data_IF_776551794035
#
_entry.id   IF_776551794035
#
_cell.length_a   1.000
_cell.length_b   1.000
_cell.length_c   1.000
_cell.angle_alpha   90.00
_cell.angle_beta   90.00
_cell.angle_gamma   90.00
#
_symmetry.space_group_name_H-M   'P 1'
#
loop_
_entity.id
_entity.type
_entity.pdbx_description
1 polymer ?
#
# COMPACT_ATOMS: atom_id res chain seq x y z
N UNK A 1 10.32 -32.82 -22.98
CA UNK A 1 9.30 -31.94 -22.98
C UNK A 1 10.29 -30.11 -22.28
N UNK A 2 9.81 -29.17 -23.32
CA UNK A 2 10.66 -28.17 -22.76
C UNK A 2 10.08 -27.47 -21.04
N UNK A 3 10.47 -27.37 -20.51
CA UNK A 3 10.47 -26.58 -19.55
C UNK A 3 10.69 -25.06 -20.07
N UNK A 4 9.27 -24.19 -19.90
CA UNK A 4 8.83 -22.72 -20.76
C UNK A 4 9.73 -22.41 -19.04
N UNK A 5 10.81 -21.50 -19.44
CA UNK A 5 11.73 -20.68 -18.27
C UNK A 5 10.55 -19.81 -17.73
N UNK A 6 10.24 -19.65 -16.50
CA UNK A 6 9.23 -18.07 -15.95
C UNK A 6 9.72 -17.67 -16.37
N UNK A 7 8.88 -16.90 -17.45
CA UNK A 7 9.23 -15.22 -18.30
C UNK A 7 8.70 -14.68 -17.44
N UNK A 8 8.68 -13.77 -16.21
CA UNK A 8 8.16 -12.27 -15.65
C UNK A 8 7.14 -12.23 -15.15
N UNK A 9 6.92 -12.87 -14.13
CA UNK A 9 6.49 -12.29 -13.24
C UNK A 9 6.95 -11.82 -12.36
N UNK A 10 7.03 -10.11 -12.38
CA UNK A 10 7.47 -9.22 -11.57
C UNK A 10 7.00 -8.69 -10.66
N UNK A 11 7.28 -9.33 -9.25
CA UNK A 11 6.82 -9.54 -7.96
C UNK A 11 7.01 -7.80 -7.32
N UNK A 12 7.51 -7.05 -8.43
CA UNK A 12 8.35 -6.07 -7.84
C UNK A 12 8.57 -4.72 -8.74
N UNK A 13 7.19 -4.77 -9.99
CA UNK A 13 7.36 -4.06 -11.04
C UNK A 13 7.69 -2.80 -10.84
N UNK A 14 7.70 -2.06 -10.15
CA UNK A 14 7.77 -0.56 -9.28
C UNK A 14 9.12 -0.49 -9.35
N UNK A 15 9.26 -1.38 -7.98
CA UNK A 15 10.90 -1.06 -7.65
C UNK A 15 11.91 -2.33 -8.94
N UNK A 16 11.25 -2.58 -9.31
CA UNK A 16 12.53 -2.94 -10.91
C UNK A 16 12.43 -2.07 -11.70
N UNK A 17 11.29 -1.50 -12.05
CA UNK A 17 10.99 -0.61 -13.04
C UNK A 17 12.17 0.45 -12.47
N UNK A 18 12.18 1.21 -11.71
CA UNK A 18 12.99 2.20 -10.91
C UNK A 18 14.38 1.65 -10.78
N UNK A 19 14.89 0.69 -11.53
CA UNK A 19 16.30 0.26 -11.78
C UNK A 19 16.63 0.85 -13.10
N UNK A 20 15.61 0.90 -13.78
CA UNK A 20 15.93 0.68 -15.73
C UNK A 20 16.07 2.37 -16.02
N UNK A 21 17.16 2.61 -17.04
CA UNK A 21 17.26 3.86 -17.52
C UNK A 21 16.33 4.42 -18.17
N UNK A 22 15.45 6.10 -18.16
CA UNK A 22 14.32 6.06 -18.75
C UNK A 22 12.81 5.80 -18.76
N UNK A 23 12.69 4.70 -17.24
CA UNK A 23 11.65 4.19 -17.26
C UNK A 23 11.16 5.41 -16.27
N UNK A 24 9.76 5.96 -16.89
CA UNK A 24 8.96 6.87 -15.86
C UNK A 24 7.77 6.56 -14.65
N UNK A 25 7.84 6.34 -13.77
CA UNK A 25 7.47 5.81 -12.51
C UNK A 25 5.72 5.75 -12.61
N UNK A 26 5.59 7.19 -13.05
CA UNK A 26 3.99 7.80 -12.53
C UNK A 26 3.32 6.69 -13.89
N UNK A 27 3.78 6.29 -14.98
CA UNK A 27 3.00 5.54 -15.90
C UNK A 27 2.89 4.14 -15.46
N UNK A 28 4.08 3.71 -14.47
CA UNK A 28 4.18 2.45 -14.14
C UNK A 28 3.46 2.01 -12.71
N UNK A 29 3.08 3.09 -12.38
CA UNK A 29 2.06 3.45 -10.76
C UNK A 29 0.53 3.70 -11.63
N UNK A 30 0.26 4.19 -12.13
CA UNK A 30 -1.08 4.21 -13.33
C UNK A 30 -1.46 3.44 -14.12
N UNK A 31 -0.81 2.31 -14.52
CA UNK A 31 -1.19 1.58 -14.98
C UNK A 31 -1.44 0.18 -14.30
N UNK A 32 -0.74 0.11 -13.26
CA UNK A 32 -0.54 -0.68 -11.77
C UNK A 32 -1.80 -0.62 -11.21
N UNK A 33 -2.53 0.78 -11.19
CA UNK A 33 -3.78 1.26 -10.56
C UNK A 33 -4.95 0.85 -11.50
N UNK A 34 -5.01 0.96 -12.55
CA UNK A 34 -5.67 0.43 -13.69
C UNK A 34 -5.63 -0.82 -13.89
N UNK A 35 -4.78 -1.85 -14.21
CA UNK A 35 -4.59 -3.13 -14.15
C UNK A 35 -5.14 -3.98 -12.80
N UNK A 36 -5.06 -3.56 -11.77
CA UNK A 36 -5.88 -4.34 -10.45
C UNK A 36 -6.76 -3.68 -10.25
N UNK A 37 -7.72 -2.91 -11.01
CA UNK A 37 -8.94 -2.16 -10.52
C UNK A 37 -9.06 -1.49 -9.24
N UNK A 38 -7.82 -1.13 -8.66
CA UNK A 38 -8.07 -0.50 -6.93
C UNK A 38 -8.87 0.53 -7.41
N UNK A 39 -8.96 2.04 -7.74
CA UNK A 39 -9.91 2.95 -7.74
C UNK A 39 -11.75 2.31 -7.62
N UNK A 40 -11.83 0.90 -8.29
CA UNK A 40 -13.20 0.42 -8.38
C UNK A 40 -13.38 -0.23 -7.40
N UNK A 41 -12.30 -1.03 -6.30
CA UNK A 41 -12.66 -1.47 -5.36
C UNK A 41 -12.72 -0.35 -4.47
N UNK A 42 -11.78 0.83 -4.22
CA UNK A 42 -12.18 1.71 -3.44
C UNK A 42 -13.37 2.25 -3.60
N UNK A 43 -14.12 2.60 -4.53
CA UNK A 43 -15.47 2.73 -4.89
C UNK A 43 -16.19 1.27 -4.47
N UNK A 44 -16.35 0.71 -4.38
CA UNK A 44 -17.23 -0.62 -4.15
C UNK A 44 -17.37 -0.46 -2.13
N UNK A 45 -16.33 -0.43 -1.77
CA UNK A 45 -16.14 -0.84 -0.29
C UNK A 45 -15.70 0.34 0.51
N UNK A 46 -15.95 1.65 -0.29
CA UNK A 46 -16.49 2.62 0.66
C UNK A 46 -17.85 3.57 0.76
N UNK A 47 -18.34 3.82 1.69
CA UNK A 47 -19.61 4.69 2.25
C UNK A 47 -19.36 5.81 1.17
N UNK A 48 -20.32 6.16 0.20
CA UNK A 48 -20.83 7.37 -0.53
C UNK A 48 -20.21 8.98 0.05
N UNK A 49 -18.93 9.67 -0.50
CA UNK A 49 -18.51 10.92 0.16
C UNK A 49 -20.03 11.95 -0.53
N UNK A 50 -20.38 12.77 0.28
CA UNK A 50 -21.21 14.15 -0.71
C UNK A 50 -20.54 14.79 -1.62
N UNK A 51 -19.15 15.23 -0.63
CA UNK A 51 -17.94 16.33 -0.87
C UNK A 51 -16.77 16.65 -0.69
N UNK A 52 -16.09 17.36 -0.79
CA UNK A 52 -14.65 17.34 -0.56
C UNK A 52 -13.66 16.99 -1.69
N UNK A 53 -12.14 16.84 -1.62
CA UNK A 53 -11.41 15.89 -2.52
C UNK A 53 -11.46 14.73 -2.67
N UNK A 54 -11.38 14.83 -3.85
CA UNK A 54 -11.70 12.97 -4.90
C UNK A 54 -11.08 12.09 -4.28
N UNK A 55 -11.32 10.77 -3.80
CA UNK A 55 -10.36 9.92 -3.04
C UNK A 55 -9.88 9.05 -4.11
N UNK A 56 -9.65 9.16 -5.27
CA UNK A 56 -8.84 8.59 -6.16
C UNK A 56 -7.61 9.32 -6.12
N UNK A 57 -7.26 10.43 -6.12
CA UNK A 57 -6.29 11.50 -5.89
C UNK A 57 -5.50 11.74 -5.03
N UNK A 58 -6.63 11.57 -3.53
CA UNK A 58 -5.84 11.17 -2.59
C UNK A 58 -5.21 10.16 -1.89
N UNK A 59 -5.54 8.90 -2.43
CA UNK A 59 -5.37 7.55 -2.40
C UNK A 59 -4.05 7.52 -3.53
N UNK A 60 -4.08 7.87 -4.66
CA UNK A 60 -2.89 8.46 -6.04
C UNK A 60 -1.94 8.78 -4.64
N UNK A 61 -2.13 10.15 -4.02
CA UNK A 61 -1.38 10.79 -3.40
C UNK A 61 -0.39 10.08 -2.01
N UNK A 62 -1.11 8.92 -1.32
CA UNK A 62 -0.98 8.81 -0.21
C UNK A 62 0.16 7.30 -0.87
N UNK A 63 -0.37 7.01 -2.37
CA UNK A 63 0.83 6.02 -2.67
C UNK A 63 1.81 6.28 -3.49
N UNK A 64 2.21 7.56 -3.70
CA UNK A 64 3.10 8.10 -4.00
C UNK A 64 4.15 8.61 -3.03
N UNK A 65 3.52 8.92 -1.42
CA UNK A 65 4.51 8.90 -0.49
C UNK A 65 4.80 7.56 0.16
N UNK A 66 4.06 6.35 0.02
CA UNK A 66 4.57 5.18 0.39
C UNK A 66 6.12 5.21 -0.55
N UNK A 67 5.64 5.27 -2.17
CA UNK A 67 6.92 4.92 -2.71
C UNK A 67 8.37 5.82 -2.83
N UNK A 68 7.59 7.17 -2.65
CA UNK A 68 9.11 7.76 -2.52
C UNK A 68 9.82 7.45 -0.90
N UNK A 69 9.14 6.88 0.01
CA UNK A 69 9.63 6.06 1.59
C UNK A 69 10.01 7.30 2.15
N UNK A 70 9.16 8.05 2.09
CA UNK A 70 9.27 9.87 3.13
C UNK A 70 9.14 9.39 4.59
N UNK A 71 9.51 9.51 5.61
CA UNK A 71 9.29 9.25 6.79
C UNK A 71 7.73 9.28 7.44
N UNK A 72 7.36 10.54 7.07
CA UNK A 72 6.03 11.34 7.15
C UNK A 72 5.36 11.81 6.20
N UNK A 73 4.44 11.71 6.28
CA UNK A 73 3.11 12.46 5.31
C UNK A 73 3.60 13.99 5.55
N UNK A 74 3.74 14.84 6.39
CA UNK A 74 4.41 16.13 6.74
C UNK A 74 5.32 16.57 5.87
N UNK A 75 6.45 15.56 6.34
CA UNK A 75 7.62 15.88 5.25
C UNK A 75 7.62 15.73 3.74
N UNK A 76 6.57 14.73 3.10
CA UNK A 76 6.47 15.05 2.00
C UNK A 76 5.75 15.62 1.83
N UNK A 77 4.60 16.23 2.30
CA UNK A 77 4.10 17.58 1.84
C UNK A 77 4.63 18.84 1.48
N UNK A 78 5.59 19.43 2.51
CA UNK A 78 6.36 20.35 2.42
C UNK A 78 7.46 20.20 1.37
N UNK A 79 7.67 19.13 0.99
CA UNK A 79 8.59 18.64 0.01
C UNK A 79 8.23 18.82 -1.05
N UNK A 80 7.32 18.00 -1.63
CA UNK A 80 6.52 17.93 -2.64
C UNK A 80 5.64 18.32 -3.35
N UNK A 81 4.75 17.44 -1.88
CA UNK A 81 2.61 18.04 -2.69
C UNK A 81 1.69 19.47 -2.47
N UNK A 82 3.00 20.53 -1.97
CA UNK A 82 2.16 21.54 -2.42
C UNK A 82 1.83 21.72 -3.49
N UNK A 83 2.63 21.51 -4.54
CA UNK A 83 2.61 21.47 -5.90
C UNK A 83 1.46 20.75 -6.53
N UNK A 84 0.84 19.87 -6.32
CA UNK A 84 0.37 18.92 -6.77
C UNK A 84 -0.92 18.33 -6.22
N UNK A 85 -1.21 18.73 -4.78
CA UNK A 85 -2.20 18.45 -3.63
C UNK A 85 -2.60 19.53 -3.02
N UNK A 86 -3.86 19.88 -3.59
CA UNK A 86 -3.98 21.45 -2.65
C UNK A 86 -5.15 21.03 -1.44
N UNK A 87 -4.89 19.32 -1.21
CA UNK A 87 -5.99 19.18 -0.05
C UNK A 87 -5.57 19.31 1.35
N UNK A 88 -4.11 19.60 1.43
CA UNK A 88 -3.06 19.36 2.72
C UNK A 88 -2.86 17.98 3.17
N UNK A 89 -2.03 18.15 4.05
CA UNK A 89 -1.67 17.24 4.80
C UNK A 89 -3.02 16.44 5.44
N UNK A 90 -4.20 17.09 6.26
CA UNK A 90 -5.34 16.72 7.29
C UNK A 90 -6.29 16.14 6.23
N UNK A 91 -6.73 16.18 4.72
CA UNK A 91 -7.26 15.24 4.02
C UNK A 91 -6.66 14.42 4.00
N UNK A 92 -5.29 13.89 3.67
CA UNK A 92 -4.75 12.70 3.78
C UNK A 92 -4.46 11.71 4.80
N UNK A 93 -4.37 12.42 5.81
CA UNK A 93 -5.04 11.37 7.35
C UNK A 93 -6.32 12.19 7.56
N UNK A 94 -7.34 12.24 7.27
CA UNK A 94 -8.44 12.25 7.14
C UNK A 94 -9.42 10.63 6.70
N UNK A 95 -8.67 10.76 5.22
CA UNK A 95 -8.75 9.65 4.82
C UNK A 95 -8.08 8.11 4.83
N UNK A 96 -6.83 8.36 5.47
CA UNK A 96 -6.23 7.08 6.44
C UNK A 96 -7.20 6.60 8.01
N UNK A 97 -7.81 7.85 8.39
CA UNK A 97 -8.54 7.30 9.44
C UNK A 97 -10.07 7.29 9.44
N UNK A 98 -10.26 7.19 8.19
CA UNK A 98 -11.85 7.19 7.16
C UNK A 98 -12.69 5.98 7.62
N UNK A 99 -13.24 5.44 8.96
CA UNK A 99 -13.78 4.29 9.23
C UNK A 99 -14.92 4.02 8.23
N UNK A 100 -15.07 4.55 7.07
CA UNK A 100 -16.32 4.39 6.12
C UNK A 100 -15.70 3.78 4.84
N UNK A 101 -14.20 3.24 4.95
CA UNK A 101 -13.38 2.90 4.02
C UNK A 101 -12.79 1.81 4.80
N UNK A 102 -13.60 0.22 3.97
CA UNK A 102 -13.43 -1.06 4.35
C UNK A 102 -11.74 -1.25 3.84
N UNK A 103 -10.62 -1.08 4.34
CA UNK A 103 -9.65 -1.55 3.94
C UNK A 103 -8.70 -2.87 3.56
N UNK A 104 -9.60 -3.44 4.37
CA UNK A 104 -9.44 -5.05 4.24
C UNK A 104 -9.84 -5.52 3.05
N UNK A 105 -11.03 -5.15 2.82
CA UNK A 105 -11.36 -5.71 1.33
C UNK A 105 -11.11 -5.41 -0.02
N UNK A 106 -10.27 -3.49 0.13
CA UNK A 106 -9.90 -3.24 -0.90
C UNK A 106 -8.74 -3.93 -1.14
N UNK A 107 -7.83 -4.52 0.30
CA UNK A 107 -6.71 -5.10 -0.24
C UNK A 107 -6.73 -6.57 -0.54
N UNK A 108 -8.19 -7.08 0.32
CA UNK A 108 -8.09 -8.63 -0.51
C UNK A 108 -8.69 -8.68 -1.90
N UNK A 109 -9.75 -7.82 -2.40
CA UNK A 109 -9.91 -7.65 -3.59
C UNK A 109 -8.88 -7.08 -4.97
N UNK A 110 -7.51 -6.44 -4.35
CA UNK A 110 -6.75 -5.80 -5.04
C UNK A 110 -5.78 -6.83 -5.66
N UNK A 111 -5.31 -7.78 -4.06
CA UNK A 111 -4.60 -9.04 -4.20
C UNK A 111 -5.47 -10.12 -5.10
N UNK A 112 -6.46 -10.57 -5.01
CA UNK A 112 -7.31 -11.22 -5.96
C UNK A 112 -7.29 -11.09 -7.57
N UNK A 113 -7.31 -10.04 -7.79
CA UNK A 113 -6.78 -9.53 -9.59
C UNK A 113 -5.37 -10.05 -9.67
N UNK A 114 -4.67 -9.87 -8.77
CA UNK A 114 -2.70 -10.25 -8.81
C UNK A 114 -2.89 -11.35 -9.20
N UNK A 115 -3.90 -12.49 -8.28
CA UNK A 115 -3.57 -13.90 -8.17
C UNK A 115 -4.44 -14.30 -9.67
N UNK A 116 -5.50 -13.52 -10.00
CA UNK A 116 -6.15 -14.23 -11.26
C UNK A 116 -5.51 -13.97 -12.51
N UNK A 117 -4.39 -12.62 -12.16
CA UNK A 117 -4.33 -11.84 -13.56
C UNK A 117 -2.80 -12.89 -13.96
N UNK A 118 -1.90 -13.56 -12.92
CA UNK A 118 -0.82 -13.90 -12.84
C UNK A 118 -0.91 -15.79 -13.36
N UNK A 119 -2.56 -16.07 -13.11
CA UNK A 119 -2.64 -17.72 -13.13
C UNK A 119 -2.05 -18.12 -12.36
N UNK A 120 -1.77 -17.77 -11.15
CA UNK A 120 -1.24 -18.57 -10.23
C UNK A 120 -2.37 -19.70 -9.47
N UNK A 121 -3.29 -20.17 -9.90
CA UNK A 121 -3.89 -21.07 -9.72
C UNK A 121 -3.70 -22.54 -10.06
N UNK A 122 -2.90 -21.92 -11.21
CA UNK A 122 -2.72 -23.66 -12.48
C UNK A 122 -1.35 -23.29 -12.61
N UNK A 123 -0.45 -23.30 -11.69
CA UNK A 123 1.17 -23.08 -11.12
C UNK A 123 1.12 -24.54 -10.47
N UNK A 124 2.21 -25.27 -11.24
CA UNK A 124 2.08 -26.85 -10.83
C UNK A 124 2.90 -26.95 -9.32
N UNK A 125 3.66 -25.99 -9.00
CA UNK A 125 4.61 -26.18 -7.31
C UNK A 125 4.17 -24.45 -6.67
N UNK A 126 3.31 -24.85 -6.18
CA UNK A 126 3.13 -23.25 -5.26
C UNK A 126 3.21 -23.33 -4.08
N UNK A 127 4.41 -22.26 -3.35
CA UNK A 127 4.41 -22.18 -1.94
C UNK A 127 3.64 -20.88 -1.64
N UNK A 128 2.77 -20.95 -0.33
CA UNK A 128 2.38 -19.55 0.33
C UNK A 128 2.68 -19.70 1.22
N UNK A 129 3.82 -18.72 1.41
CA UNK A 129 4.79 -18.13 2.34
C UNK A 129 3.84 -17.22 3.01
N UNK A 130 4.02 -17.66 4.77
CA UNK A 130 3.37 -16.31 5.46
C UNK A 130 4.27 -16.54 6.54
N UNK A 131 4.51 -14.67 6.77
CA UNK A 131 5.54 -14.61 7.89
C UNK A 131 5.24 -13.09 8.37
N UNK A 132 5.47 -13.26 9.73
CA UNK A 132 4.99 -12.14 10.66
C UNK A 132 5.78 -11.20 10.87
N UNK A 133 5.55 -9.52 11.05
CA UNK A 133 6.37 -8.72 11.13
C UNK A 133 6.02 -8.35 12.07
N UNK A 134 6.80 -7.59 12.98
CA UNK A 134 6.45 -6.48 14.51
C UNK A 134 6.70 -5.60 13.46
N UNK A 135 5.20 -4.42 13.83
CA UNK A 135 5.15 -3.29 13.55
C UNK A 135 5.02 -2.40 15.01
N UNK A 136 6.28 -1.61 15.03
CA UNK A 136 6.40 -0.93 16.13
C UNK A 136 5.22 0.11 15.73
N UNK A 137 4.15 0.11 16.96
CA UNK A 137 3.33 1.22 17.06
C UNK A 137 3.55 2.19 18.06
N UNK A 138 3.28 3.68 18.18
CA UNK A 138 3.82 4.64 18.92
C UNK A 138 2.27 5.64 19.13
N UNK A 139 1.89 5.92 19.76
CA UNK A 139 0.49 6.67 20.14
C UNK A 139 -0.06 7.02 21.94
N UNK A 140 -1.10 8.20 21.73
CA UNK A 140 -1.83 7.88 23.21
C UNK A 140 -3.46 7.12 23.19
N UNK A 141 -3.77 7.13 21.79
CA UNK A 141 -4.51 6.44 21.55
C UNK A 141 -4.62 5.19 21.10
N UNK A 142 -3.97 4.03 21.29
CA UNK A 142 -3.60 2.72 20.79
C UNK A 142 -4.35 1.74 21.69
N UNK A 143 -4.77 1.67 21.78
CA UNK A 143 -6.06 0.69 22.80
C UNK A 143 -5.78 -0.70 22.22
N UNK A 144 -5.69 -2.02 23.04
CA UNK A 144 -5.47 -3.40 22.41
C UNK A 144 -4.03 -3.85 22.29
N UNK A 145 -3.18 -3.22 22.47
CA UNK A 145 -1.73 -3.50 21.75
C UNK A 145 -1.43 -4.97 23.29
N UNK A 146 -0.89 -6.06 22.68
CA UNK A 146 0.17 -6.63 23.46
C UNK A 146 1.46 -6.32 23.44
N UNK A 147 2.32 -6.51 24.97
CA UNK A 147 3.38 -6.64 24.32
C UNK A 147 4.16 -7.86 23.80
N UNK A 148 4.69 -7.67 22.81
CA UNK A 148 5.87 -9.00 22.48
C UNK A 148 7.41 -9.17 22.88
N UNK A 149 7.62 -10.24 22.65
CA UNK A 149 8.94 -10.63 22.68
C UNK A 149 9.35 -10.87 21.03
N UNK A 150 10.25 -9.91 21.27
CA UNK A 150 11.09 -9.75 19.53
C UNK A 150 12.30 -10.78 20.09
N UNK A 151 12.00 -11.90 19.55
CA UNK A 151 13.13 -13.28 19.16
C UNK A 151 14.52 -12.98 18.72
N UNK A 152 14.40 -12.06 17.39
CA UNK A 152 15.01 -11.38 16.58
C UNK A 152 16.45 -10.27 17.19
N UNK A 153 15.34 -9.41 17.81
CA UNK A 153 16.44 -8.57 18.88
C UNK A 153 16.87 -8.74 20.27
N UNK A 154 16.30 -9.90 20.52
CA UNK A 154 16.17 -10.80 22.13
C UNK A 154 15.58 -9.56 22.58
N UNK A 155 14.96 -8.42 22.53
CA UNK A 155 13.99 -7.56 23.46
C UNK A 155 12.47 -8.14 23.44
N UNK A 156 11.93 -7.49 24.25
CA UNK A 156 10.54 -7.19 24.92
C UNK A 156 10.29 -5.88 24.11
N UNK A 157 9.29 -5.49 23.20
CA UNK A 157 8.87 -4.62 22.53
C UNK A 157 7.58 -4.26 23.57
N UNK A 158 7.65 -3.77 24.20
CA UNK A 158 6.99 -2.95 24.92
C UNK A 158 6.52 -1.30 24.69
N UNK A 159 5.68 -0.76 24.50
CA UNK A 159 5.29 0.66 24.51
C UNK A 159 5.82 1.52 26.03
N UNK A 160 6.19 2.53 26.09
CA UNK A 160 6.77 3.53 26.96
C UNK A 160 5.48 4.04 26.62
N UNK A 161 4.70 5.02 27.54
CA UNK A 161 4.31 5.96 27.53
C UNK A 161 5.21 7.19 27.74
N UNK A 162 4.84 8.10 26.88
CA UNK A 162 5.20 9.68 26.66
C UNK A 162 3.92 10.38 26.73
#
# INVERSE_FOLDING_TARGET
MKISKLTNINLMPITESLKRDYVFVDNELQDSIQKLNLFKHVKQYRKSKRSGYSVETTIYTLLIWVFLREDSIKMFFEKCLSVFFKGGKDVLYGTMRDEGINWRQISLSTAKEIYVQNNLAFEQETAFVVDDTIKKRSGKKVEGISSHFEHSEGRNVRKRKN
#
